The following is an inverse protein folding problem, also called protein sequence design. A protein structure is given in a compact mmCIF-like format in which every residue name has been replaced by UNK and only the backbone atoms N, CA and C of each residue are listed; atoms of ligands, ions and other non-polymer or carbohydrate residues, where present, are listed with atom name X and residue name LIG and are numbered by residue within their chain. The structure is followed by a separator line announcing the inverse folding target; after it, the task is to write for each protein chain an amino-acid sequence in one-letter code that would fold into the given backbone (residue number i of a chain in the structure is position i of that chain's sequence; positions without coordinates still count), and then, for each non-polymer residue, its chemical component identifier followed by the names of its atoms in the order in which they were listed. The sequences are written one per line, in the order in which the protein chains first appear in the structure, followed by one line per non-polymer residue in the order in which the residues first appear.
data_IF_000843214698
#
_entry.id   IF_000843214698
#
_cell.length_a   1.000
_cell.length_b   1.000
_cell.length_c   1.000
_cell.angle_alpha   90.00
_cell.angle_beta   90.00
_cell.angle_gamma   90.00
#
_symmetry.space_group_name_H-M   'P 1'
#
loop_
_entity.id
_entity.type
_entity.pdbx_description
1 polymer ?
#
# COMPACT_ATOMS: atom_id res chain seq x y z
N UNK A 1 0.86 -1.96 11.46
CA UNK A 1 0.38 -3.24 10.88
C UNK A 1 0.47 -2.83 9.45
N UNK A 2 0.98 -3.68 8.74
CA UNK A 2 0.76 -3.64 6.95
C UNK A 2 0.21 -4.55 6.10
N UNK A 3 -1.24 -3.79 5.37
CA UNK A 3 -1.97 -4.88 4.54
C UNK A 3 -1.93 -4.46 3.53
N UNK A 4 -2.55 -5.35 2.38
CA UNK A 4 -2.93 -4.41 0.93
C UNK A 4 -3.84 -5.47 0.57
N UNK A 5 -5.20 -4.71 0.10
CA UNK A 5 -6.15 -5.46 -0.50
C UNK A 5 -6.81 -5.00 -1.95
N UNK A 6 -7.29 -5.50 -2.60
CA UNK A 6 -7.28 -5.11 -4.04
C UNK A 6 -9.05 -5.31 -4.31
N UNK A 7 -9.68 -5.04 -5.13
CA UNK A 7 -10.93 -5.08 -5.65
C UNK A 7 -11.10 -4.33 -7.05
N UNK A 8 -12.01 -4.82 -8.42
CA UNK A 8 -12.20 -4.05 -9.63
C UNK A 8 -12.95 -2.51 -8.66
N UNK A 9 -12.25 -1.69 -9.86
CA UNK A 9 -13.29 -0.17 -9.64
C UNK A 9 -14.20 -0.47 -9.68
N UNK A 10 -14.98 0.51 -9.27
CA UNK A 10 -16.30 0.46 -8.78
C UNK A 10 -16.99 -0.66 -7.96
N UNK A 11 -16.77 -1.51 -7.34
CA UNK A 11 -16.79 -2.59 -6.51
C UNK A 11 -16.56 -2.00 -5.42
N UNK A 12 -17.14 -2.89 -4.41
CA UNK A 12 -16.34 -2.75 -3.07
C UNK A 12 -16.79 -4.63 -2.60
N UNK A 13 -16.02 -5.12 -3.33
CA UNK A 13 -15.65 -6.89 -2.96
C UNK A 13 -14.21 -6.69 -3.01
N UNK A 14 -13.59 -6.58 -1.45
CA UNK A 14 -12.07 -6.55 -1.08
C UNK A 14 -11.84 -7.71 -1.09
N UNK A 15 -10.36 -8.09 -1.52
CA UNK A 15 -9.79 -9.70 -1.52
C UNK A 15 -8.35 -8.65 -0.55
N UNK A 16 -7.89 -9.73 0.40
CA UNK A 16 -7.04 -9.46 1.03
C UNK A 16 -5.98 -10.09 -0.20
N UNK A 17 -5.02 -9.69 -0.42
CA UNK A 17 -3.37 -9.82 -0.98
C UNK A 17 -2.34 -10.54 0.11
N UNK A 18 -1.58 -11.26 -0.22
CA UNK A 18 -0.84 -12.52 0.91
C UNK A 18 0.59 -11.40 0.65
N UNK A 19 1.20 -11.21 1.43
CA UNK A 19 2.76 -10.55 1.47
C UNK A 19 3.72 -11.59 1.10
N UNK A 20 4.40 -11.78 0.00
CA UNK A 20 5.31 -12.32 -0.39
C UNK A 20 6.44 -12.40 0.27
N UNK A 21 7.01 -11.15 0.00
CA UNK A 21 8.77 -10.58 0.73
C UNK A 21 8.76 -9.67 0.72
N UNK A 22 9.29 -8.75 1.44
CA UNK A 22 9.64 -7.48 1.28
C UNK A 22 8.38 -6.70 1.04
N UNK A 23 8.45 -5.79 -0.04
CA UNK A 23 7.31 -5.23 -0.10
C UNK A 23 6.67 -5.47 -1.57
N UNK A 24 6.73 -6.89 -1.85
CA UNK A 24 6.23 -7.30 -2.43
C UNK A 24 4.55 -8.02 -2.39
N UNK A 25 3.40 -8.16 -2.90
CA UNK A 25 2.01 -8.86 -2.77
C UNK A 25 1.77 -9.56 -3.79
N UNK A 26 1.15 -10.16 -3.48
CA UNK A 26 0.47 -11.86 -4.46
C UNK A 26 -1.32 -12.05 -3.75
N UNK A 27 -2.01 -12.23 -5.14
CA UNK A 27 -3.17 -12.68 -5.10
C UNK A 27 -3.84 -13.40 -6.42
N UNK A 28 -3.83 -15.03 -5.73
CA UNK A 28 -4.00 -16.21 -6.70
C UNK A 28 -5.32 -15.64 -7.68
N UNK A 29 -6.23 -14.88 -7.07
CA UNK A 29 -7.51 -14.16 -7.57
C UNK A 29 -7.35 -12.47 -8.09
N UNK A 30 -7.10 -12.51 -9.38
CA UNK A 30 -7.16 -11.09 -9.75
C UNK A 30 -8.50 -10.55 -10.61
N UNK A 31 -8.85 -9.48 -9.37
CA UNK A 31 -10.35 -8.85 -10.30
C UNK A 31 -10.52 -8.72 -11.75
N UNK A 32 -11.70 -9.29 -12.34
CA UNK A 32 -11.56 -8.48 -13.95
C UNK A 32 -11.58 -6.89 -13.48
N UNK A 33 -11.21 -6.26 -14.71
CA UNK A 33 -11.26 -4.93 -15.37
C UNK A 33 -10.03 -3.94 -14.31
N UNK A 34 -10.34 -2.59 -14.25
CA UNK A 34 -9.67 -1.95 -14.03
C UNK A 34 -9.60 -2.13 -11.94
N UNK A 35 -8.25 -2.18 -11.96
CA UNK A 35 -8.19 -2.54 -10.21
C UNK A 35 -7.45 -1.31 -9.27
N UNK A 36 -8.47 -1.17 -8.12
CA UNK A 36 -7.97 -0.41 -6.80
C UNK A 36 -7.45 -0.91 -5.55
N UNK A 37 -6.60 -0.31 -5.08
CA UNK A 37 -6.30 -0.74 -3.69
C UNK A 37 -6.03 -0.19 -2.63
N UNK A 38 -6.32 -0.61 -1.91
CA UNK A 38 -6.29 -0.16 0.01
C UNK A 38 -4.89 -0.51 0.70
N UNK A 39 -4.16 0.39 1.28
CA UNK A 39 -3.42 -0.44 1.77
C UNK A 39 -3.54 0.58 3.14
N UNK A 40 -3.18 -0.84 4.69
CA UNK A 40 -2.63 -0.46 5.67
C UNK A 40 -1.19 0.10 5.58
N UNK A 41 -0.71 1.11 6.50
CA UNK A 41 0.21 1.06 6.28
C UNK A 41 0.49 1.75 8.33
N UNK A 42 2.26 1.65 8.64
CA UNK A 42 2.06 1.95 9.96
C UNK A 42 2.14 3.18 10.21
N UNK A 43 1.55 4.16 11.20
CA UNK A 43 1.35 5.48 11.23
C UNK A 43 1.75 5.65 12.69
N UNK A 44 2.83 5.93 12.82
CA UNK A 44 2.79 6.13 14.59
C UNK A 44 2.71 4.97 15.21
N UNK A 45 1.86 4.76 16.21
CA UNK A 45 1.39 3.82 16.83
C UNK A 45 0.15 2.61 16.23
N UNK A 46 -0.31 3.43 15.29
CA UNK A 46 -1.33 2.91 14.39
C UNK A 46 -1.06 2.59 13.31
N UNK A 47 -2.37 2.21 12.71
CA UNK A 47 -2.33 1.78 11.03
C UNK A 47 -3.68 2.91 10.46
N UNK A 48 -2.57 3.56 9.17
CA UNK A 48 -3.20 4.46 8.10
C UNK A 48 -3.61 3.51 7.21
N UNK A 49 -5.03 3.78 6.75
CA UNK A 49 -5.60 3.00 5.66
C UNK A 49 -5.41 4.28 4.51
N UNK A 50 -4.71 3.69 3.07
CA UNK A 50 -4.58 4.67 2.23
C UNK A 50 -4.94 3.86 1.52
N UNK A 51 -6.13 4.35 0.34
CA UNK A 51 -7.18 4.13 -0.48
C UNK A 51 -6.92 4.60 -1.91
N UNK A 52 -6.05 3.94 -2.93
CA UNK A 52 -5.53 4.19 -4.48
C UNK A 52 -6.56 3.48 -5.23
N UNK A 53 -7.63 4.64 -5.59
CA UNK A 53 -9.13 4.43 -6.20
C UNK A 53 -9.03 3.59 -7.80
N UNK A 54 -8.30 3.92 -8.26
CA UNK A 54 -7.93 3.33 -9.96
C UNK A 54 -6.31 3.54 -10.01
N UNK A 55 -5.57 2.38 -9.94
CA UNK A 55 -4.47 1.86 -9.93
C UNK A 55 -3.83 1.65 -11.58
N UNK A 56 -4.61 0.23 -11.30
CA UNK A 56 -3.76 -0.61 -12.41
C UNK A 56 -5.74 -0.64 -13.35
N UNK A 57 -5.19 -0.18 -14.78
CA UNK A 57 -6.12 0.17 -15.68
C UNK A 57 -6.24 -1.24 -16.23
N UNK A 58 -7.66 -1.83 -16.82
CA UNK A 58 -7.99 -2.87 -17.17
C UNK A 58 -6.60 -4.15 -18.40
N UNK A 59 -5.88 -3.38 -18.86
CA UNK A 59 -5.09 -3.69 -19.61
C UNK A 59 -3.61 -3.37 -19.24
N UNK A 60 -3.75 -3.59 -17.83
CA UNK A 60 -2.18 -3.60 -17.34
C UNK A 60 -1.61 -5.07 -17.68
N UNK A 61 0.10 -4.23 -17.63
CA UNK A 61 0.91 -5.39 -18.20
C UNK A 61 1.68 -6.14 -16.97
N UNK A 62 2.08 -7.11 -16.68
CA UNK A 62 3.35 -7.27 -16.06
C UNK A 62 4.66 -6.63 -16.24
N UNK A 63 5.00 -6.34 -15.53
CA UNK A 63 6.45 -4.99 -15.48
C UNK A 63 6.25 -3.44 -16.20
N UNK A 64 4.83 -3.33 -16.32
CA UNK A 64 4.34 -1.96 -16.47
C UNK A 64 4.82 -1.15 -14.53
N UNK A 65 4.93 0.02 -14.65
CA UNK A 65 4.65 1.12 -13.71
C UNK A 65 3.62 1.55 -13.60
N UNK A 66 2.79 1.97 -12.54
CA UNK A 66 1.62 2.43 -12.41
C UNK A 66 1.94 3.17 -11.57
N UNK A 67 1.75 4.98 -11.33
CA UNK A 67 1.34 5.81 -10.35
C UNK A 67 0.23 5.93 -9.68
N UNK A 68 0.22 5.57 -8.39
CA UNK A 68 -1.17 6.20 -7.83
C UNK A 68 -1.40 7.36 -7.43
N UNK A 69 -0.37 8.23 -7.73
CA UNK A 69 -0.95 9.59 -7.42
C UNK A 69 -0.87 9.85 -5.72
N UNK A 70 -1.22 8.24 -5.10
CA UNK A 70 -1.46 8.72 -3.69
C UNK A 70 -0.05 9.00 -2.89
N UNK A 71 0.17 9.57 -1.83
CA UNK A 71 1.17 10.54 -0.57
C UNK A 71 0.97 9.81 0.53
N UNK A 72 1.52 8.98 1.13
CA UNK A 72 1.82 9.08 2.64
C UNK A 72 2.63 10.08 3.14
N UNK A 73 2.19 11.39 4.47
CA UNK A 73 2.59 12.22 5.10
C UNK A 73 2.99 12.22 6.60
N UNK A 74 2.58 10.64 6.74
CA UNK A 74 2.29 10.09 8.21
C UNK A 74 4.15 9.63 8.40
N UNK A 75 3.92 10.34 9.80
CA UNK A 75 5.45 9.70 10.14
C UNK A 75 5.48 9.12 11.16
N UNK A 76 5.94 7.57 10.82
CA UNK A 76 6.15 6.48 11.53
C UNK A 76 7.20 6.67 12.97
N UNK A 77 6.17 6.52 14.06
CA UNK A 77 7.30 6.79 15.37
C UNK A 77 7.62 5.10 15.23
N UNK A 78 9.07 5.51 15.40
CA UNK A 78 9.84 4.87 16.03
C UNK A 78 10.22 5.01 17.01
N UNK A 79 10.22 3.24 18.19
CA UNK A 79 10.00 3.30 19.73
C UNK A 79 11.49 3.34 20.32
N UNK A 80 12.21 4.35 20.02
CA UNK A 80 13.94 4.26 19.92
C UNK A 80 13.79 5.66 21.25
N UNK A 81 14.70 5.33 21.81
CA UNK A 81 14.88 6.46 23.38
C UNK A 81 15.08 7.95 22.51
N UNK A 82 15.11 8.65 22.64
CA UNK A 82 15.49 10.12 22.22
C UNK A 82 16.74 10.22 21.45
N UNK A 83 17.71 9.86 22.38
CA UNK A 83 19.21 9.40 22.10
C UNK A 83 19.32 8.52 20.71
N UNK A 84 18.79 7.63 19.90
CA UNK A 84 19.11 6.59 18.94
C UNK A 84 18.37 6.79 17.69
N UNK A 85 17.23 7.78 17.89
CA UNK A 85 16.59 7.84 16.57
C UNK A 85 17.42 8.80 15.68
N UNK A 86 17.76 8.79 14.59
CA UNK A 86 17.91 9.21 13.10
C UNK A 86 16.89 10.53 13.09
N UNK A 87 17.11 11.51 13.84
CA UNK A 87 16.13 13.26 13.73
C UNK A 87 16.92 13.64 12.47
N UNK A 88 18.37 13.18 12.37
CA UNK A 88 18.93 13.85 10.92
C UNK A 88 18.43 13.73 10.30
N UNK A 89 18.35 14.88 9.00
CA UNK A 89 17.71 14.73 7.61
C UNK A 89 18.99 13.85 7.13
N UNK A 90 18.38 12.72 6.30
CA UNK A 90 19.11 12.17 5.29
C UNK A 90 20.04 13.51 4.34
N UNK A 91 21.34 13.10 4.61
CA UNK A 91 22.22 13.84 3.99
C UNK A 91 22.57 13.49 2.59
#
# INVERSE_FOLDING_TARGET
MVAVDIAQVGTSDWSHMKRSYGAVWETDNVPEGALQLRMVVTSGYDGNLVWAKSVLPATWRAGGIYDTGVQINDIAKESCPPWQCGDNPWK
#
